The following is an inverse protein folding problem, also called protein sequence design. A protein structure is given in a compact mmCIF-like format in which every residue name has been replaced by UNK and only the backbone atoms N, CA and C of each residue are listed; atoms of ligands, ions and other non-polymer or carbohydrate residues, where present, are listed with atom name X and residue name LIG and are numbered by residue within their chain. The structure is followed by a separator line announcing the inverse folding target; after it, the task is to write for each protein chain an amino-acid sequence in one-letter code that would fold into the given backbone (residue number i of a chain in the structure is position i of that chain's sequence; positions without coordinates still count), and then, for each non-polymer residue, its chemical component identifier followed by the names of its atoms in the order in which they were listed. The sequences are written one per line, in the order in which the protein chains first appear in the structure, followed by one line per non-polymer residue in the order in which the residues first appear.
data_IF_750740653471
#
_entry.id   IF_750740653471
#
_cell.length_a   1.000
_cell.length_b   1.000
_cell.length_c   1.000
_cell.angle_alpha   90.00
_cell.angle_beta   90.00
_cell.angle_gamma   90.00
#
_symmetry.space_group_name_H-M   'P 1'
#
loop_
_entity.id
_entity.type
_entity.pdbx_description
1 polymer ?
#
# COMPACT_ATOMS: atom_id res chain seq x y z
N UNK A 1 60.19 52.29 22.94
CA UNK A 1 59.35 52.87 23.66
C UNK A 1 58.18 53.48 22.48
N UNK A 2 56.99 52.86 22.74
CA UNK A 2 55.55 53.35 21.92
C UNK A 2 55.32 53.85 21.17
N UNK A 3 54.56 53.47 19.47
CA UNK A 3 53.40 54.80 19.57
C UNK A 3 52.75 53.85 18.16
N UNK A 4 51.55 53.73 18.19
CA UNK A 4 50.75 53.74 17.58
C UNK A 4 50.47 53.13 15.92
N UNK A 5 50.19 52.21 15.88
CA UNK A 5 48.68 51.92 14.48
C UNK A 5 47.55 51.43 14.98
N UNK A 6 46.65 51.87 15.07
CA UNK A 6 45.10 51.88 15.30
C UNK A 6 44.43 50.95 13.80
N UNK A 7 43.93 49.19 14.06
CA UNK A 7 43.34 48.97 13.29
C UNK A 7 42.12 48.24 14.19
N UNK A 8 40.98 49.28 13.44
CA UNK A 8 39.48 48.69 13.94
C UNK A 8 38.93 47.55 13.19
N UNK A 9 39.23 46.30 14.31
CA UNK A 9 38.10 45.21 13.43
C UNK A 9 37.03 45.42 14.30
N UNK A 10 36.38 45.44 12.89
CA UNK A 10 34.80 45.44 12.83
C UNK A 10 33.71 44.13 13.11
N UNK A 11 33.86 43.79 14.65
CA UNK A 11 33.53 42.24 14.33
C UNK A 11 32.07 42.44 14.31
N UNK A 12 31.46 42.07 13.24
CA UNK A 12 30.12 41.82 12.72
C UNK A 12 29.66 40.76 13.24
N UNK A 13 28.85 41.14 14.31
CA UNK A 13 27.72 40.44 15.12
C UNK A 13 26.52 39.81 13.77
N UNK A 14 27.00 39.03 12.76
CA UNK A 14 25.82 38.35 12.51
C UNK A 14 24.89 37.67 13.26
N UNK A 15 24.14 38.08 13.31
CA UNK A 15 22.27 37.64 14.23
C UNK A 15 21.86 36.64 13.11
N UNK A 16 22.38 35.09 13.45
CA UNK A 16 21.23 34.65 11.90
C UNK A 16 19.95 34.31 12.31
N UNK A 17 19.58 35.08 11.44
CA UNK A 17 18.00 34.41 11.26
C UNK A 17 17.47 33.51 10.92
N UNK A 18 16.25 33.02 12.16
CA UNK A 18 16.09 31.16 12.04
C UNK A 18 15.63 30.95 10.29
N UNK A 19 15.81 31.57 9.47
CA UNK A 19 15.22 31.61 8.23
C UNK A 19 16.56 30.55 7.29
N UNK A 20 17.69 31.35 7.62
CA UNK A 20 19.14 30.95 7.10
C UNK A 20 19.78 29.52 6.83
N UNK A 21 18.88 28.96 8.84
CA UNK A 21 19.37 27.19 9.09
C UNK A 21 18.66 26.20 8.11
N UNK A 22 17.51 26.78 7.04
CA UNK A 22 16.97 25.76 6.02
C UNK A 22 17.09 25.24 4.93
N UNK A 23 18.22 26.15 4.20
CA UNK A 23 18.76 26.29 2.97
C UNK A 23 20.32 24.70 3.30
N UNK A 24 20.90 24.87 4.68
CA UNK A 24 22.49 24.21 4.68
C UNK A 24 22.07 22.72 5.01
N UNK A 25 20.48 22.57 5.52
CA UNK A 25 20.98 21.19 6.04
C UNK A 25 20.01 20.04 5.38
N UNK A 26 19.91 20.27 4.35
CA UNK A 26 19.34 18.84 3.63
C UNK A 26 19.97 17.42 3.54
N UNK A 27 19.24 16.43 4.56
CA UNK A 27 19.58 15.57 4.77
C UNK A 27 20.52 15.24 6.19
N UNK A 28 20.60 16.62 6.67
CA UNK A 28 21.32 16.49 8.16
C UNK A 28 21.26 16.53 9.31
N UNK A 29 21.81 15.29 10.29
CA UNK A 29 21.13 14.92 11.05
C UNK A 29 21.11 16.50 12.27
N UNK A 30 19.58 16.69 12.51
CA UNK A 30 19.33 17.70 13.85
C UNK A 30 19.81 17.74 14.73
N UNK A 31 19.71 16.74 15.59
CA UNK A 31 19.89 16.64 16.74
C UNK A 31 21.04 17.09 17.54
N UNK A 32 22.41 17.23 16.56
CA UNK A 32 23.58 18.40 17.06
C UNK A 32 22.67 20.09 17.16
N UNK A 33 22.11 20.37 16.16
CA UNK A 33 21.64 21.50 16.12
C UNK A 33 20.77 21.98 16.77
N UNK A 34 19.97 21.26 17.58
CA UNK A 34 18.71 21.28 18.39
C UNK A 34 19.32 22.05 19.40
N UNK A 35 18.54 23.42 20.01
CA UNK A 35 18.48 23.69 21.48
C UNK A 35 17.34 22.95 22.12
N UNK A 36 17.66 22.40 22.45
CA UNK A 36 16.93 21.13 23.81
C UNK A 36 15.72 22.69 24.73
N UNK A 37 16.25 23.58 25.11
CA UNK A 37 15.27 24.32 25.98
C UNK A 37 14.54 25.10 25.04
N UNK A 38 14.29 25.46 24.14
CA UNK A 38 13.33 25.76 23.01
C UNK A 38 12.78 24.62 22.62
N UNK A 39 13.03 23.42 22.54
CA UNK A 39 12.60 22.09 22.20
C UNK A 39 11.59 21.44 22.46
N UNK A 40 11.44 21.68 23.80
CA UNK A 40 11.08 20.54 25.00
C UNK A 40 9.62 21.22 25.41
N UNK A 41 8.83 20.67 25.32
CA UNK A 41 7.63 20.87 25.48
C UNK A 41 7.10 20.65 26.62
N UNK A 42 7.05 19.13 26.94
CA UNK A 42 7.07 18.04 27.70
C UNK A 42 7.63 16.78 27.87
N UNK A 43 7.90 16.43 29.10
CA UNK A 43 8.58 15.20 29.62
C UNK A 43 10.26 15.41 29.81
N UNK A 44 11.27 14.35 30.64
CA UNK A 44 12.45 14.82 30.62
C UNK A 44 13.19 14.35 29.41
N UNK A 45 13.55 15.52 28.37
CA UNK A 45 14.48 14.51 27.42
C UNK A 45 15.64 15.64 28.00
N UNK A 46 17.16 14.90 27.53
CA UNK A 46 18.16 15.11 27.81
C UNK A 46 19.09 15.06 26.68
N UNK A 47 20.39 16.23 25.77
CA UNK A 47 20.57 15.79 24.68
C UNK A 47 21.94 16.18 25.08
N UNK A 48 22.89 15.38 24.17
CA UNK A 48 24.03 15.22 23.73
C UNK A 48 24.55 15.47 22.47
N UNK A 49 25.28 15.94 21.83
CA UNK A 49 26.02 15.90 20.99
C UNK A 49 25.69 14.55 19.69
N UNK A 50 25.50 13.26 19.95
CA UNK A 50 25.13 12.29 19.28
C UNK A 50 24.02 11.71 19.60
N UNK A 51 23.13 12.07 20.74
CA UNK A 51 21.69 11.20 20.58
C UNK A 51 21.24 12.41 21.63
N UNK A 52 19.43 12.27 21.30
CA UNK A 52 18.81 12.76 22.25
C UNK A 52 17.50 11.57 23.10
N UNK A 53 17.77 11.79 24.37
CA UNK A 53 17.36 10.68 25.25
C UNK A 53 15.59 11.23 25.75
N UNK A 54 14.92 11.25 26.26
CA UNK A 54 13.58 11.00 26.71
C UNK A 54 13.04 9.90 28.11
N UNK A 55 12.60 10.30 28.91
CA UNK A 55 12.35 9.52 29.68
C UNK A 55 10.54 9.81 30.16
N UNK A 56 9.86 9.17 30.77
CA UNK A 56 8.41 9.39 31.16
C UNK A 56 6.94 8.97 30.03
N UNK A 57 6.47 9.72 30.36
CA UNK A 57 4.88 9.68 29.57
C UNK A 57 4.66 10.77 29.08
N UNK A 58 3.72 11.31 28.08
CA UNK A 58 3.58 11.99 27.25
C UNK A 58 4.58 12.65 26.97
N UNK A 59 5.82 12.75 26.78
CA UNK A 59 6.93 13.78 26.22
C UNK A 59 6.61 13.86 24.82
N UNK A 60 6.70 15.42 24.88
CA UNK A 60 7.22 16.44 23.44
C UNK A 60 7.94 17.06 23.10
N UNK A 61 8.14 16.68 21.95
CA UNK A 61 9.73 17.56 21.84
C UNK A 61 9.19 18.30 20.28
N UNK A 62 9.19 19.44 20.04
CA UNK A 62 8.95 20.09 18.98
C UNK A 62 10.38 20.82 18.19
N UNK A 63 10.31 20.57 16.84
CA UNK A 63 11.54 20.96 16.21
C UNK A 63 11.58 22.10 15.41
N UNK A 64 12.70 22.77 15.74
CA UNK A 64 12.55 24.26 15.08
C UNK A 64 11.84 24.65 14.02
N UNK A 65 12.05 23.91 12.74
CA UNK A 65 11.63 24.39 11.67
C UNK A 65 10.17 24.27 11.29
N UNK A 66 10.10 25.58 11.00
CA UNK A 66 8.50 25.61 9.82
C UNK A 66 8.07 24.62 9.20
N UNK A 67 6.99 23.87 8.46
CA UNK A 67 6.92 22.98 7.68
C UNK A 67 6.00 23.86 6.85
N UNK A 68 6.70 24.01 5.44
CA UNK A 68 5.36 24.38 4.20
C UNK A 68 5.68 23.13 3.50
N UNK A 69 4.38 22.83 2.68
CA UNK A 69 4.41 21.66 1.58
C UNK A 69 4.71 20.37 1.73
N UNK A 70 5.68 19.60 0.79
CA UNK A 70 6.04 18.35 0.93
C UNK A 70 7.53 18.28 1.75
N UNK A 71 6.96 17.08 2.34
CA UNK A 71 8.70 17.15 3.48
C UNK A 71 8.99 15.14 3.15
N UNK A 72 10.03 14.82 4.07
CA UNK A 72 10.28 13.85 4.88
C UNK A 72 11.01 13.78 5.98
N UNK A 73 10.58 13.12 6.88
CA UNK A 73 11.32 13.33 8.49
C UNK A 73 11.94 11.52 8.32
N UNK A 74 13.60 11.40 8.66
CA UNK A 74 13.46 10.29 9.08
C UNK A 74 14.50 10.20 10.30
N UNK A 75 14.37 9.07 10.73
CA UNK A 75 14.26 9.17 12.55
C UNK A 75 14.97 7.27 12.43
N UNK A 76 15.92 7.33 13.10
CA UNK A 76 16.32 6.48 14.18
C UNK A 76 16.43 6.48 15.47
N UNK A 77 15.81 5.66 15.97
CA UNK A 77 15.45 5.44 17.79
C UNK A 77 15.35 3.91 18.23
N UNK A 78 15.89 3.81 19.38
CA UNK A 78 16.08 2.32 20.12
C UNK A 78 14.91 2.88 21.61
N UNK A 79 13.52 2.24 20.94
CA UNK A 79 13.12 1.95 22.62
C UNK A 79 13.80 1.33 24.09
N UNK A 80 14.02 1.64 24.82
CA UNK A 80 15.07 0.90 25.85
C UNK A 80 14.25 -0.09 26.62
N UNK A 81 12.30 0.33 27.12
CA UNK A 81 11.83 -0.92 27.80
C UNK A 81 10.34 -0.71 27.39
N UNK A 82 9.57 -1.06 28.38
CA UNK A 82 8.12 -1.00 28.07
C UNK A 82 7.46 -1.34 26.67
N UNK A 83 6.27 -1.26 26.45
CA UNK A 83 5.68 -1.68 25.41
C UNK A 83 4.65 -0.39 24.71
N UNK A 84 4.99 0.64 25.22
CA UNK A 84 4.41 2.14 25.17
C UNK A 84 4.76 2.76 23.60
N UNK A 85 3.97 4.02 23.09
CA UNK A 85 4.33 4.43 21.99
C UNK A 85 5.03 5.67 21.68
N UNK A 86 5.40 5.08 20.77
CA UNK A 86 6.66 6.25 19.91
C UNK A 86 5.86 6.73 18.97
N UNK A 87 5.65 7.97 18.29
CA UNK A 87 5.23 8.59 17.32
C UNK A 87 6.00 9.94 16.90
N UNK A 88 5.74 10.48 15.97
CA UNK A 88 5.90 11.69 15.02
C UNK A 88 4.61 12.66 15.30
N UNK A 89 4.25 13.42 15.60
CA UNK A 89 3.54 14.68 14.92
C UNK A 89 3.63 15.41 14.04
N UNK A 90 2.76 15.61 12.59
CA UNK A 90 3.49 15.84 11.17
C UNK A 90 2.04 16.86 11.02
N UNK A 91 3.02 18.17 10.21
CA UNK A 91 2.18 19.12 10.07
C UNK A 91 1.47 18.42 8.49
N UNK A 92 -0.09 18.85 7.94
CA UNK A 92 -0.19 18.75 6.80
C UNK A 92 -0.89 19.68 6.14
N UNK A 93 -0.55 20.68 5.89
CA UNK A 93 -1.49 21.59 5.28
C UNK A 93 -1.66 22.47 6.86
N UNK A 94 -3.04 23.30 6.92
CA UNK A 94 -3.19 23.77 8.27
C UNK A 94 -3.96 22.80 9.02
N UNK A 95 -3.73 21.68 9.10
CA UNK A 95 -3.93 19.89 10.06
C UNK A 95 -2.81 19.56 10.31
N UNK A 96 -2.86 18.89 11.85
CA UNK A 96 -1.62 18.37 12.50
C UNK A 96 -2.45 16.56 12.21
N UNK A 97 -1.58 15.59 12.19
CA UNK A 97 -1.74 14.35 12.82
C UNK A 97 -0.95 13.48 13.57
N UNK A 98 -0.79 12.90 14.33
CA UNK A 98 0.27 11.51 15.24
C UNK A 98 0.24 10.78 13.87
N UNK A 99 1.98 9.89 13.51
CA UNK A 99 1.95 9.08 13.15
C UNK A 99 2.30 8.31 15.00
N UNK A 100 2.14 6.86 14.62
CA UNK A 100 2.33 6.24 16.02
C UNK A 100 2.97 4.78 15.50
N UNK A 101 3.68 4.72 16.55
CA UNK A 101 4.25 3.31 16.58
C UNK A 101 3.81 2.65 18.18
N UNK A 102 3.93 1.34 18.24
CA UNK A 102 3.28 0.45 19.10
C UNK A 102 2.41 1.11 20.35
N UNK A 103 0.89 1.60 19.61
CA UNK A 103 0.01 2.07 20.00
C UNK A 103 -0.58 0.89 21.04
N UNK A 104 -1.95 1.27 21.83
CA UNK A 104 -2.67 0.61 22.45
C UNK A 104 -1.38 -0.52 23.06
N UNK A 105 -0.51 -0.21 23.71
CA UNK A 105 0.57 -1.67 24.28
C UNK A 105 1.17 -2.71 23.66
N UNK A 106 1.28 -2.10 22.46
CA UNK A 106 1.91 -2.85 20.92
C UNK A 106 0.82 -3.44 20.09
N UNK A 107 -0.41 -2.74 20.29
CA UNK A 107 -1.83 -3.53 19.30
C UNK A 107 -1.31 -3.52 17.70
N UNK A 108 -1.17 -1.73 17.90
CA UNK A 108 -1.20 -0.98 16.29
C UNK A 108 -0.18 -0.33 15.92
N UNK A 109 -0.06 -0.05 15.02
CA UNK A 109 0.49 1.21 14.22
C UNK A 109 0.06 1.85 13.31
N UNK A 110 -0.10 2.89 13.04
CA UNK A 110 -0.76 3.79 12.30
C UNK A 110 -1.21 5.66 12.62
N UNK A 111 -2.00 6.14 11.82
CA UNK A 111 -2.34 7.72 11.95
C UNK A 111 -3.12 7.28 13.22
N UNK A 112 -3.09 8.61 14.03
CA UNK A 112 -3.93 8.33 15.51
C UNK A 112 -4.84 8.68 15.39
N UNK A 113 -5.48 9.83 14.44
CA UNK A 113 -6.98 9.74 14.05
C UNK A 113 -7.48 10.43 12.44
N UNK A 114 -7.93 9.62 12.04
CA UNK A 114 -8.69 10.18 10.36
C UNK A 114 -10.14 9.56 10.38
N UNK A 115 -10.72 11.27 10.23
CA UNK A 115 -12.48 11.12 9.98
C UNK A 115 -12.51 10.86 11.88
N UNK A 116 -11.86 11.06 12.62
CA UNK A 116 -12.25 10.91 14.43
C UNK A 116 -11.95 9.22 14.54
N UNK A 117 -11.60 8.63 13.75
CA UNK A 117 -11.56 7.10 14.00
C UNK A 117 -9.81 6.68 14.53
N UNK A 118 -9.76 6.21 15.55
CA UNK A 118 -8.56 5.82 16.44
C UNK A 118 -7.68 5.07 15.15
N UNK A 119 -6.51 4.91 15.32
CA UNK A 119 -5.63 4.14 14.48
C UNK A 119 -5.47 2.69 14.63
N UNK A 120 -6.21 1.99 15.54
CA UNK A 120 -6.29 0.93 15.63
C UNK A 120 -8.05 0.10 14.72
N UNK A 121 -8.47 1.70 14.05
CA UNK A 121 -10.32 1.67 13.66
C UNK A 121 -9.92 1.79 12.45
N UNK A 122 -8.86 2.52 11.88
CA UNK A 122 -8.54 3.39 10.43
C UNK A 122 -8.23 2.32 9.33
N UNK A 123 -7.91 2.83 8.44
CA UNK A 123 -7.61 2.38 7.21
C UNK A 123 -5.74 2.34 7.12
N UNK A 124 -4.93 2.96 7.96
CA UNK A 124 -3.81 2.59 8.50
C UNK A 124 -2.92 1.79 9.19
N UNK A 125 -4.38 1.33 9.72
CA UNK A 125 -3.78 0.05 11.13
C UNK A 125 -3.44 -0.93 10.61
N UNK A 126 -1.89 -1.03 10.65
CA UNK A 126 -1.39 -2.21 11.32
C UNK A 126 -0.93 -3.01 12.42
N UNK A 127 -1.30 -4.56 11.89
CA UNK A 127 -1.29 -5.42 13.30
C UNK A 127 0.00 -6.32 12.86
N UNK A 128 0.27 -7.40 14.08
CA UNK A 128 1.07 -6.30 15.60
C UNK A 128 1.82 -4.76 15.19
N UNK A 129 1.61 -4.52 16.62
CA UNK A 129 2.10 -3.09 16.25
C UNK A 129 3.30 -3.05 17.06
N UNK A 130 3.95 -4.37 17.18
CA UNK A 130 4.61 -4.68 18.34
C UNK A 130 6.36 -4.10 18.09
N UNK A 131 7.35 -3.21 18.83
CA UNK A 131 8.57 -3.01 18.63
C UNK A 131 9.42 -3.54 19.83
N UNK A 132 10.23 -4.07 19.51
CA UNK A 132 11.52 -4.76 20.25
C UNK A 132 12.20 -4.06 21.07
N UNK A 133 12.29 -4.19 22.55
CA UNK A 133 13.27 -2.97 23.17
C UNK A 133 14.43 -3.36 22.79
N UNK A 134 15.18 -2.78 23.04
CA UNK A 134 16.83 -2.69 22.81
C UNK A 134 16.93 -2.87 21.02
N UNK A 135 15.80 -2.70 20.38
CA UNK A 135 16.24 -2.67 18.55
C UNK A 135 16.43 -1.58 18.35
N UNK A 136 17.16 -1.10 17.48
CA UNK A 136 17.87 -0.19 16.47
C UNK A 136 16.53 0.01 15.35
N UNK A 137 15.80 1.06 15.33
CA UNK A 137 14.80 0.96 14.35
C UNK A 137 15.22 2.39 13.58
N UNK A 138 14.99 2.39 12.27
CA UNK A 138 14.85 3.37 11.02
C UNK A 138 13.40 3.52 10.96
N UNK A 139 12.66 4.82 11.03
CA UNK A 139 11.90 5.18 10.57
C UNK A 139 12.00 6.21 9.76
N UNK A 140 11.03 5.77 8.58
CA UNK A 140 10.66 7.33 7.36
C UNK A 140 9.40 7.29 7.56
N UNK A 141 9.39 9.03 7.41
CA UNK A 141 8.01 9.33 7.10
C UNK A 141 8.12 10.29 6.12
N UNK A 142 6.77 10.19 4.72
CA UNK A 142 6.91 11.45 4.05
C UNK A 142 5.68 11.95 3.83
N UNK A 143 5.21 12.86 3.99
CA UNK A 143 4.34 13.99 3.77
C UNK A 143 4.10 14.57 2.47
N UNK A 144 3.16 14.20 1.80
CA UNK A 144 3.03 15.29 0.11
C UNK A 144 1.51 16.12 0.05
N UNK A 145 2.05 17.15 0.13
CA UNK A 145 0.78 18.31 0.25
C UNK A 145 0.47 18.75 -1.15
N UNK A 146 -0.45 18.44 -1.85
CA UNK A 146 -0.54 19.21 -2.92
C UNK A 146 -2.66 19.91 -2.91
N UNK A 147 -2.34 21.24 -2.49
CA UNK A 147 -3.99 21.75 -2.54
C UNK A 147 -4.56 21.14 -1.56
N UNK A 148 -5.58 20.01 -1.98
CA UNK A 148 -6.94 19.53 -1.43
C UNK A 148 -6.76 18.00 -1.29
N UNK A 149 -5.54 17.73 -1.59
CA UNK A 149 -5.08 16.16 -1.22
C UNK A 149 -3.83 16.25 -0.51
N UNK A 150 -3.63 15.21 0.39
CA UNK A 150 -2.08 14.80 1.38
C UNK A 150 -2.25 13.17 0.77
N UNK A 151 -0.74 12.76 0.80
CA UNK A 151 -0.41 11.53 1.13
C UNK A 151 0.83 11.30 2.01
N UNK A 152 0.81 10.70 3.20
CA UNK A 152 1.14 9.99 4.60
C UNK A 152 2.00 8.79 4.03
N UNK A 153 3.03 8.57 4.01
CA UNK A 153 3.63 7.16 3.94
C UNK A 153 4.94 7.10 4.75
N UNK A 154 4.81 5.81 5.73
CA UNK A 154 5.89 5.49 6.64
C UNK A 154 6.39 3.90 6.15
N UNK A 155 7.57 4.03 6.63
CA UNK A 155 8.59 2.66 6.38
C UNK A 155 9.47 2.58 7.66
N UNK A 156 9.37 1.47 7.88
CA UNK A 156 10.12 0.95 9.35
C UNK A 156 10.94 -0.05 8.96
N UNK A 157 12.04 0.01 8.98
CA UNK A 157 13.34 -0.53 8.89
C UNK A 157 13.08 -1.69 7.72
N UNK A 158 13.48 -0.08 6.28
CA UNK A 158 13.02 -0.94 4.87
C UNK A 158 11.65 -1.30 4.60
N UNK A 159 10.81 -1.42 5.47
CA UNK A 159 9.48 -2.20 5.28
C UNK A 159 8.14 -1.13 5.39
N UNK A 160 7.63 -0.71 4.18
CA UNK A 160 6.50 -0.21 4.31
C UNK A 160 5.22 -0.66 5.35
N UNK A 161 5.20 0.08 6.39
CA UNK A 161 4.08 0.31 6.99
C UNK A 161 2.56 1.13 6.83
N UNK A 162 2.47 1.75 6.05
CA UNK A 162 1.00 2.08 5.38
C UNK A 162 1.46 3.21 4.33
N UNK A 163 0.20 3.24 3.33
CA UNK A 163 0.61 4.97 2.62
C UNK A 163 -0.99 5.51 2.41
N UNK A 164 -1.11 6.40 3.59
CA UNK A 164 -2.44 6.93 3.43
C UNK A 164 -2.86 8.43 2.54
N UNK A 165 -3.74 8.47 1.67
CA UNK A 165 -4.11 9.07 0.71
C UNK A 165 -5.32 9.73 0.62
N UNK A 166 -5.76 11.49 1.16
CA UNK A 166 -6.67 11.42 1.42
C UNK A 166 -7.05 13.47 1.24
N UNK A 167 -8.50 13.84 2.14
CA UNK A 167 -8.64 15.33 1.90
C UNK A 167 -7.62 15.27 3.61
N UNK A 168 -6.78 16.29 3.65
CA UNK A 168 -6.52 16.85 5.17
C UNK A 168 -7.25 17.08 6.14
N UNK A 169 -8.18 17.21 5.49
CA UNK A 169 -9.74 18.10 6.77
C UNK A 169 -9.62 16.53 6.82
N UNK A 170 -9.85 15.15 7.35
CA UNK A 170 -9.83 13.93 7.47
C UNK A 170 -8.83 13.90 8.47
N UNK A 171 -7.94 14.66 8.93
CA UNK A 171 -6.91 14.18 9.68
C UNK A 171 -7.33 15.34 11.24
N UNK A 172 -6.57 14.93 12.07
CA UNK A 172 -7.09 15.56 12.98
C UNK A 172 -6.06 14.85 14.27
N UNK A 173 -5.62 15.69 15.36
CA UNK A 173 -4.72 15.38 16.34
C UNK A 173 -5.40 15.36 17.87
N UNK A 174 -5.46 14.56 18.08
CA UNK A 174 -5.87 14.31 20.16
C UNK A 174 -5.13 15.53 20.91
N UNK A 175 -6.09 16.33 21.86
CA UNK A 175 -5.88 17.25 22.45
C UNK A 175 -4.42 17.22 23.66
N UNK A 176 -4.43 16.07 23.91
CA UNK A 176 -3.80 15.38 24.59
C UNK A 176 -2.14 15.58 23.98
N UNK A 177 -1.70 15.69 22.60
CA UNK A 177 -0.52 15.64 21.70
C UNK A 177 -0.63 16.80 20.83
N UNK A 178 -1.28 17.87 21.75
CA UNK A 178 -1.11 19.35 20.62
C UNK A 178 0.42 19.82 20.69
N UNK A 179 0.71 20.74 19.91
CA UNK A 179 1.77 20.79 20.14
C UNK A 179 1.73 22.83 20.20
N UNK A 180 2.49 23.50 20.61
CA UNK A 180 1.89 24.83 20.61
C UNK A 180 2.35 25.80 19.28
N UNK A 181 2.70 25.28 18.42
CA UNK A 181 2.80 25.56 16.81
C UNK A 181 2.74 24.42 15.99
N UNK A 182 1.61 24.72 14.72
CA UNK A 182 0.74 23.72 14.39
C UNK A 182 1.14 23.07 13.20
N UNK A 183 2.12 24.12 12.42
CA UNK A 183 3.53 24.26 11.26
C UNK A 183 4.85 23.31 11.79
N UNK A 184 4.84 22.89 12.63
CA UNK A 184 5.94 22.02 13.41
C UNK A 184 6.05 20.69 13.29
N UNK A 185 6.84 19.49 12.91
CA UNK A 185 7.36 18.38 13.31
C UNK A 185 7.00 18.37 14.51
N UNK A 186 6.55 17.05 15.80
CA UNK A 186 6.90 16.97 16.98
C UNK A 186 7.58 15.57 16.88
N UNK A 187 7.86 15.00 18.16
CA UNK A 187 8.16 13.99 18.47
C UNK A 187 7.65 13.44 19.74
N UNK A 188 6.74 12.69 19.83
CA UNK A 188 6.14 12.14 20.65
C UNK A 188 6.48 10.84 21.53
N UNK A 189 6.35 10.81 22.98
CA UNK A 189 6.29 9.43 23.38
C UNK A 189 6.07 9.39 24.43
N UNK A 190 5.61 7.84 25.12
CA UNK A 190 5.20 7.38 26.55
C UNK A 190 5.68 6.35 26.80
N UNK A 191 6.69 6.38 26.40
CA UNK A 191 8.03 5.03 26.62
C UNK A 191 9.76 5.53 26.64
N UNK A 192 10.72 5.26 27.68
CA UNK A 192 11.98 5.65 27.16
C UNK A 192 12.84 5.44 26.39
N UNK A 193 12.64 6.35 25.27
CA UNK A 193 13.53 6.48 24.03
C UNK A 193 14.87 6.86 24.07
N UNK A 194 15.75 6.27 23.18
CA UNK A 194 17.20 7.33 22.53
C UNK A 194 16.55 7.35 20.91
N UNK A 195 16.78 8.78 20.61
CA UNK A 195 16.87 8.84 19.50
C UNK A 195 18.45 9.35 18.96
N UNK A 196 18.45 8.52 17.79
CA UNK A 196 20.09 8.93 17.40
C UNK A 196 20.63 9.37 16.13
N UNK A 197 19.18 9.54 15.63
CA UNK A 197 19.66 10.79 14.81
C UNK A 197 17.88 11.20 13.68
N UNK A 198 18.05 12.18 13.68
CA UNK A 198 16.62 13.13 13.44
C UNK A 198 16.82 13.42 11.72
N UNK A 199 16.58 13.42 10.99
CA UNK A 199 16.87 14.53 9.43
C UNK A 199 15.49 14.61 9.17
N UNK A 200 15.38 16.00 8.14
CA UNK A 200 14.30 16.04 7.56
C UNK A 200 15.18 17.30 6.08
N UNK A 201 13.67 16.58 5.48
CA UNK A 201 14.59 16.73 3.68
C UNK A 201 13.33 17.56 3.41
N UNK A 202 13.48 18.94 2.97
CA UNK A 202 12.25 19.42 2.32
C UNK A 202 12.07 18.78 1.00
N UNK A 203 10.84 18.01 0.36
CA UNK A 203 10.87 17.60 -0.86
C UNK A 203 10.61 18.11 -2.17
N UNK A 204 10.98 18.48 -3.12
CA UNK A 204 11.35 19.18 -4.44
C UNK A 204 10.02 18.29 -4.81
N UNK A 205 8.83 18.04 -6.25
CA UNK A 205 8.32 17.18 -6.25
C UNK A 205 8.68 15.99 -7.02
N UNK A 206 10.26 16.07 -7.52
CA UNK A 206 11.33 15.23 -8.17
C UNK A 206 12.45 14.48 -6.99
N UNK A 207 12.37 14.73 -5.69
CA UNK A 207 12.54 14.05 -4.53
C UNK A 207 11.76 12.68 -3.42
N UNK A 208 10.75 12.75 -3.86
CA UNK A 208 9.81 12.05 -3.08
C UNK A 208 9.76 10.51 -3.28
N UNK A 209 10.15 9.54 -2.24
CA UNK A 209 9.97 8.24 -2.32
C UNK A 209 8.46 7.85 -2.75
N UNK A 210 7.52 8.60 -2.90
CA UNK A 210 6.13 8.51 -3.14
C UNK A 210 6.60 9.37 -4.84
N UNK A 211 7.01 8.61 -5.52
CA UNK A 211 6.83 9.66 -7.03
C UNK A 211 5.13 10.11 -6.97
N UNK A 212 4.75 11.55 -6.70
CA UNK A 212 3.36 12.49 -7.51
C UNK A 212 2.89 11.57 -8.40
N UNK A 213 1.63 11.52 -8.89
CA UNK A 213 1.51 10.96 -10.40
C UNK A 213 1.28 12.57 -11.22
N UNK A 214 3.05 13.24 -11.67
CA UNK A 214 3.03 14.25 -11.96
C UNK A 214 2.82 14.44 -13.57
N UNK A 215 1.85 15.23 -13.71
CA UNK A 215 1.25 15.64 -15.15
C UNK A 215 2.50 17.05 -15.38
N UNK A 216 2.83 16.48 -16.89
CA UNK A 216 3.85 17.46 -17.50
C UNK A 216 5.31 17.39 -17.09
N UNK A 217 6.05 16.35 -17.03
CA UNK A 217 7.59 16.11 -18.27
C UNK A 217 8.05 14.88 -18.77
N UNK A 218 7.32 13.61 -18.34
CA UNK A 218 7.44 12.47 -19.43
C UNK A 218 6.70 12.64 -20.36
N UNK A 219 5.81 13.40 -20.54
CA UNK A 219 5.05 13.62 -22.01
C UNK A 219 5.36 13.32 -23.45
N UNK A 220 6.59 12.60 -23.40
CA UNK A 220 7.67 11.68 -24.67
C UNK A 220 7.57 10.23 -24.07
N UNK A 221 7.09 9.99 -23.24
CA UNK A 221 7.32 8.11 -22.65
C UNK A 221 6.60 7.89 -22.18
N UNK A 222 5.39 8.55 -21.20
CA UNK A 222 4.54 7.23 -20.33
C UNK A 222 2.86 7.84 -21.37
N UNK A 223 2.81 7.84 -22.63
CA UNK A 223 1.51 7.43 -23.34
C UNK A 223 1.34 6.02 -23.49
N UNK A 224 2.35 5.39 -22.95
CA UNK A 224 2.02 3.93 -23.60
C UNK A 224 2.05 2.72 -21.72
N UNK A 225 2.23 3.13 -21.11
CA UNK A 225 2.33 2.47 -19.55
C UNK A 225 0.83 1.92 -19.12
N UNK A 226 1.01 1.00 -19.33
CA UNK A 226 -0.45 0.13 -18.74
C UNK A 226 -0.86 0.67 -17.47
N UNK A 227 -2.21 0.69 -17.60
CA UNK A 227 -2.79 0.89 -16.02
C UNK A 227 -3.45 -0.13 -15.85
N UNK A 228 -3.86 -0.91 -14.29
CA UNK A 228 -4.50 -1.75 -14.00
C UNK A 228 -5.23 -1.12 -12.64
N UNK A 229 -6.33 -1.05 -12.73
CA UNK A 229 -7.70 -0.49 -11.87
C UNK A 229 -7.77 -1.91 -10.79
N UNK A 230 -7.88 -1.62 -9.49
CA UNK A 230 -8.45 -2.86 -8.20
C UNK A 230 -9.87 -1.59 -7.85
N UNK A 231 -10.74 -2.61 -7.78
CA UNK A 231 -11.88 -1.51 -7.33
C UNK A 231 -11.76 -2.12 -5.65
N UNK A 232 -12.00 -1.09 -4.77
CA UNK A 232 -12.22 -1.48 -3.51
C UNK A 232 -13.50 -0.88 -2.72
N UNK A 233 -14.31 -0.76 -3.53
CA UNK A 233 -15.66 -0.31 -3.16
C UNK A 233 -16.74 -1.34 -2.86
N UNK A 234 -16.34 -2.22 -3.78
CA UNK A 234 -17.13 -3.56 -3.89
C UNK A 234 -15.83 -4.65 -2.91
N UNK A 235 -15.32 -4.60 -2.18
CA UNK A 235 -14.42 -4.77 -1.10
C UNK A 235 -13.28 -5.46 -1.60
N UNK A 236 -12.73 -5.56 -2.78
CA UNK A 236 -11.50 -6.03 -3.05
C UNK A 236 -10.09 -5.82 -2.24
N UNK A 237 -9.11 -6.27 -2.30
CA UNK A 237 -8.09 -6.10 -2.17
C UNK A 237 -6.84 -6.46 -3.18
N UNK A 238 -5.74 -5.24 -3.05
CA UNK A 238 -5.08 -5.72 -3.96
C UNK A 238 -3.90 -7.17 -3.46
N UNK A 239 -3.72 -7.92 -4.49
CA UNK A 239 -2.96 -9.34 -4.26
C UNK A 239 -1.28 -8.80 -3.50
N UNK A 240 -1.18 -9.41 -2.56
CA UNK A 240 0.13 -9.47 -1.94
C UNK A 240 1.36 -9.99 -2.58
N UNK A 241 1.84 -8.98 -3.53
CA UNK A 241 3.06 -9.38 -4.29
C UNK A 241 3.02 -8.82 -5.84
N UNK A 242 1.54 -8.01 -6.24
CA UNK A 242 1.66 -7.91 -7.16
C UNK A 242 2.93 -6.12 -7.39
N UNK A 243 2.97 -5.67 -6.64
CA UNK A 243 3.58 -4.36 -6.74
C UNK A 243 5.12 -4.70 -7.14
N UNK A 244 5.76 -6.12 -7.18
CA UNK A 244 6.77 -6.61 -7.63
C UNK A 244 6.58 -6.77 -9.22
N UNK A 245 5.50 -7.48 -9.68
CA UNK A 245 4.87 -7.89 -10.43
C UNK A 245 4.53 -6.72 -11.43
N UNK A 246 4.28 -5.71 -11.26
CA UNK A 246 3.95 -4.39 -11.81
C UNK A 246 5.15 -3.43 -12.02
N UNK A 247 6.23 -3.86 -11.20
CA UNK A 247 7.51 -3.30 -11.58
C UNK A 247 8.42 -3.59 -12.27
N UNK A 248 8.07 -5.41 -12.85
CA UNK A 248 8.86 -5.81 -13.93
C UNK A 248 8.31 -5.95 -14.93
N UNK A 249 7.11 -6.07 -14.96
CA UNK A 249 5.81 -6.00 -16.28
C UNK A 249 5.89 -4.16 -16.90
N UNK A 250 6.37 -3.72 -16.08
CA UNK A 250 6.18 -1.88 -16.47
C UNK A 250 4.88 -1.67 -16.57
N UNK A 251 3.62 -1.86 -15.86
CA UNK A 251 2.56 -1.44 -15.44
C UNK A 251 2.20 -0.93 -14.41
N UNK A 252 1.14 0.26 -14.30
CA UNK A 252 0.72 0.83 -12.74
C UNK A 252 0.00 0.71 -12.52
N UNK A 253 -0.43 0.21 -11.39
CA UNK A 253 -1.37 -0.45 -9.91
C UNK A 253 -2.04 0.46 -9.59
N UNK A 254 -3.44 0.67 -9.37
CA UNK A 254 -4.30 1.77 -9.37
C UNK A 254 -5.10 1.36 -8.23
N UNK A 255 -6.02 2.05 -7.21
CA UNK A 255 -6.82 1.40 -6.39
C UNK A 255 -7.87 2.71 -6.45
N UNK A 256 -9.30 2.34 -6.70
CA UNK A 256 -10.40 3.34 -6.33
C UNK A 256 -11.05 3.11 -5.29
N UNK A 257 -11.80 3.61 -4.42
CA UNK A 257 -12.92 3.52 -3.75
C UNK A 257 -13.88 4.08 -4.09
N UNK A 258 -13.76 4.63 -5.38
CA UNK A 258 -15.52 5.51 -6.20
C UNK A 258 -16.14 4.32 -6.94
N UNK A 259 -17.55 4.67 -7.60
CA UNK A 259 -18.16 3.71 -8.59
C UNK A 259 -17.38 3.99 -9.55
N UNK A 260 -17.98 3.08 -10.52
CA UNK A 260 -16.80 2.06 -11.42
C UNK A 260 -17.57 2.95 -12.58
N UNK A 261 -16.83 4.27 -13.19
CA UNK A 261 -17.96 4.71 -14.16
C UNK A 261 -17.04 4.78 -15.79
N UNK A 262 -17.88 5.40 -16.66
CA UNK A 262 -17.05 4.98 -17.88
C UNK A 262 -15.23 5.95 -17.58
N UNK A 263 -16.22 6.97 -17.25
CA UNK A 263 -14.96 8.78 -17.41
C UNK A 263 -13.54 7.74 -16.52
N UNK A 264 -14.03 7.12 -15.12
CA UNK A 264 -12.77 6.38 -14.71
C UNK A 264 -12.59 5.29 -15.65
N UNK A 265 -13.18 4.23 -15.51
CA UNK A 265 -12.55 3.00 -16.85
C UNK A 265 -11.74 3.56 -18.38
N UNK A 266 -11.74 4.66 -18.55
CA UNK A 266 -11.09 5.42 -20.04
C UNK A 266 -9.87 5.51 -19.29
N UNK A 267 -9.28 5.58 -18.52
CA UNK A 267 -7.99 5.72 -18.03
C UNK A 267 -7.17 4.53 -17.65
N UNK A 268 -7.98 3.42 -17.50
CA UNK A 268 -7.40 1.88 -17.39
C UNK A 268 -7.51 0.99 -18.55
N UNK A 269 -6.42 0.29 -18.38
CA UNK A 269 -6.65 -0.74 -19.56
C UNK A 269 -6.32 -2.40 -18.78
N UNK A 270 -6.66 -2.45 -17.48
CA UNK A 270 -7.04 -3.79 -17.06
C UNK A 270 -7.79 -3.44 -15.44
N UNK A 271 -9.20 -3.77 -15.63
CA UNK A 271 -10.16 -3.90 -14.80
C UNK A 271 -9.99 -5.11 -13.35
N UNK A 272 -9.49 -5.32 -12.21
CA UNK A 272 -8.91 -6.56 -11.97
C UNK A 272 -10.15 -6.62 -10.69
N UNK A 273 -11.33 -7.05 -10.94
CA UNK A 273 -11.96 -7.61 -9.53
C UNK A 273 -11.94 -8.67 -8.97
N UNK A 274 -10.82 -8.63 -7.94
CA UNK A 274 -10.33 -9.70 -7.21
C UNK A 274 -11.11 -9.92 -5.86
N UNK A 275 -12.62 -11.20 -6.43
CA UNK A 275 -13.42 -11.16 -5.20
C UNK A 275 -14.31 -10.17 -4.28
N UNK A 276 -15.00 -9.78 -5.26
CA UNK A 276 -16.15 -8.79 -4.79
C UNK A 276 -16.76 -9.04 -3.90
N UNK A 277 -17.73 -8.73 -2.38
CA UNK A 277 -18.05 -8.92 -1.53
C UNK A 277 -19.27 -8.06 -1.53
N UNK A 278 -19.16 -7.10 -2.55
CA UNK A 278 -21.26 -6.33 -2.62
C UNK A 278 -21.17 -6.33 -4.43
N UNK A 279 -22.92 -5.81 -4.41
CA UNK A 279 -23.20 -6.36 -5.59
C UNK A 279 -22.56 -4.71 -6.13
N UNK A 280 -22.21 -5.15 -8.04
CA UNK A 280 -22.18 -3.87 -8.51
C UNK A 280 -24.09 -3.22 -8.41
N UNK A 281 -23.79 -1.73 -9.20
CA UNK A 281 -25.13 -1.44 -9.85
C UNK A 281 -25.67 -1.73 -10.79
N UNK A 282 -26.34 -1.47 -11.38
CA UNK A 282 -26.58 -1.55 -13.25
C UNK A 282 -25.99 -0.80 -13.66
N UNK A 283 -25.31 0.57 -13.41
CA UNK A 283 -24.67 1.85 -14.15
C UNK A 283 -23.06 0.67 -13.86
N UNK A 284 -22.59 0.30 -12.74
CA UNK A 284 -21.08 -0.05 -12.55
C UNK A 284 -21.39 -1.19 -13.62
N UNK A 285 -22.12 -2.05 -13.58
CA UNK A 285 -22.23 -3.24 -14.89
C UNK A 285 -21.96 -2.99 -15.92
N UNK A 286 -23.37 -2.31 -16.18
CA UNK A 286 -22.84 -1.23 -18.09
C UNK A 286 -21.76 -0.67 -17.81
N UNK A 287 -20.91 0.19 -17.08
CA UNK A 287 -19.50 0.63 -17.34
C UNK A 287 -18.89 -0.06 -17.69
N UNK A 288 -18.60 -1.26 -17.17
CA UNK A 288 -17.54 -2.68 -16.92
C UNK A 288 -17.85 -3.20 -18.19
N UNK A 289 -19.12 -3.57 -19.01
CA UNK A 289 -19.31 -4.33 -20.07
C UNK A 289 -18.91 -3.62 -21.57
N UNK A 290 -19.34 -2.08 -21.40
CA UNK A 290 -18.66 -1.12 -22.07
C UNK A 290 -17.68 -0.77 -21.98
N UNK A 291 -16.70 -0.75 -21.43
CA UNK A 291 -14.93 -0.29 -20.77
C UNK A 291 -14.65 -1.94 -21.72
N UNK A 292 -14.77 -3.04 -21.45
CA UNK A 292 -14.28 -4.36 -22.31
C UNK A 292 -15.07 -4.24 -23.97
N UNK A 293 -16.01 -3.85 -23.92
CA UNK A 293 -16.84 -3.48 -25.56
C UNK A 293 -15.70 -2.64 -26.30
N UNK A 294 -15.43 -1.80 -25.14
CA UNK A 294 -14.02 -0.45 -26.15
C UNK A 294 -12.73 -1.16 -26.11
N UNK A 295 -12.47 -2.04 -26.04
CA UNK A 295 -10.92 -3.05 -26.15
C UNK A 295 -10.50 -2.60 -24.86
N UNK A 296 -11.00 -2.42 -23.89
CA UNK A 296 -10.77 -2.61 -22.20
C UNK A 296 -10.20 -4.09 -22.12
N UNK A 297 -9.69 -4.50 -20.77
CA UNK A 297 -9.34 -5.70 -20.24
C UNK A 297 -9.84 -6.22 -18.93
N UNK A 298 -10.56 -6.83 -18.77
CA UNK A 298 -10.87 -7.68 -17.48
C UNK A 298 -10.56 -8.72 -16.67
N UNK A 299 -9.97 -8.75 -15.59
CA UNK A 299 -9.43 -10.12 -14.80
C UNK A 299 -10.81 -10.07 -13.52
N UNK A 300 -11.44 -10.97 -13.90
CA UNK A 300 -12.35 -11.39 -12.92
C UNK A 300 -12.26 -12.49 -12.33
N UNK A 301 -11.89 -12.46 -10.81
CA UNK A 301 -11.80 -13.63 -9.69
C UNK A 301 -12.66 -13.86 -9.15
N UNK A 302 -13.33 -15.12 -8.79
CA UNK A 302 -14.62 -15.24 -8.04
C UNK A 302 -13.94 -16.79 -7.06
N UNK A 303 -14.62 -16.86 -6.10
CA UNK A 303 -14.41 -17.95 -5.19
C UNK A 303 -15.72 -19.09 -4.56
N UNK A 304 -16.07 -19.60 -4.26
CA UNK A 304 -17.17 -20.83 -3.45
C UNK A 304 -17.98 -19.62 -2.74
N UNK A 305 -18.82 -20.14 -2.64
CA UNK A 305 -20.47 -19.19 -1.78
C UNK A 305 -20.23 -18.79 -0.92
N UNK A 306 -19.41 -20.07 0.20
CA UNK A 306 -19.08 -19.58 1.35
C UNK A 306 -18.29 -18.50 1.71
N UNK A 307 -17.28 -17.94 0.94
CA UNK A 307 -16.18 -17.26 0.99
C UNK A 307 -16.83 -16.03 0.04
N UNK A 308 -17.75 -16.14 -0.49
CA UNK A 308 -17.83 -14.90 -1.87
C UNK A 308 -19.09 -15.46 -2.33
N UNK A 309 -20.24 -14.31 -1.96
CA UNK A 309 -21.45 -15.03 -2.46
C UNK A 309 -21.84 -14.55 -4.06
N UNK A 310 -21.99 -15.58 -4.91
CA UNK A 310 -22.69 -15.28 -6.65
C UNK A 310 -23.50 -14.67 -6.75
N UNK A 311 -24.63 -14.89 -6.05
CA UNK A 311 -25.84 -14.16 -6.35
C UNK A 311 -26.10 -13.15 -5.54
N UNK A 312 -25.43 -12.61 -4.66
CA UNK A 312 -25.31 -11.08 -4.01
C UNK A 312 -24.21 -10.23 -4.93
N UNK A 313 -23.19 -10.79 -5.39
CA UNK A 313 -22.16 -9.78 -6.50
C UNK A 313 -22.80 -9.82 -7.47
N UNK A 314 -23.78 -10.71 -8.41
CA UNK A 314 -24.07 -10.23 -9.56
C UNK A 314 -23.68 -10.06 -10.57
N UNK A 315 -22.00 -10.89 -10.89
CA UNK A 315 -21.16 -11.16 -11.83
C UNK A 315 -21.28 -11.47 -13.02
N UNK A 316 -22.53 -12.37 -12.85
CA UNK A 316 -23.23 -12.89 -14.08
C UNK A 316 -23.78 -12.13 -15.14
N UNK A 317 -24.21 -10.93 -14.70
CA UNK A 317 -24.68 -10.11 -15.42
C UNK A 317 -23.99 -8.98 -15.61
N UNK A 318 -22.80 -8.93 -15.97
CA UNK A 318 -21.38 -8.58 -16.21
C UNK A 318 -20.78 -9.81 -17.41
N UNK A 319 -20.90 -11.04 -17.41
CA UNK A 319 -20.26 -11.93 -18.13
C UNK A 319 -21.39 -12.38 -19.56
N UNK A 320 -22.54 -12.16 -19.04
CA UNK A 320 -23.38 -13.16 -20.02
C UNK A 320 -23.64 -12.17 -20.73
N UNK A 321 -23.19 -11.17 -21.19
CA UNK A 321 -23.04 -10.01 -22.98
C UNK A 321 -21.94 -10.75 -23.59
N UNK A 322 -20.78 -11.21 -22.94
CA UNK A 322 -19.45 -12.42 -23.59
C UNK A 322 -19.88 -13.51 -23.46
N UNK A 323 -20.99 -14.31 -23.33
CA UNK A 323 -20.90 -15.59 -22.92
C UNK A 323 -20.75 -16.02 -22.29
N UNK A 324 -20.00 -16.11 -21.32
CA UNK A 324 -19.30 -16.07 -20.00
C UNK A 324 -20.29 -16.77 -18.91
N UNK A 325 -20.09 -17.40 -18.37
CA UNK A 325 -20.86 -17.29 -16.55
C UNK A 325 -20.13 -18.42 -15.89
N UNK A 326 -20.28 -17.78 -14.59
CA UNK A 326 -19.62 -18.96 -12.82
C UNK A 326 -20.70 -19.53 -12.70
N UNK A 327 -20.45 -20.94 -12.68
CA UNK A 327 -21.85 -21.74 -12.06
C UNK A 327 -21.34 -21.85 -10.77
N UNK A 328 -22.41 -22.96 -9.91
CA UNK A 328 -22.37 -23.14 -8.33
C UNK A 328 -21.27 -23.47 -8.00
N UNK A 329 -20.86 -23.78 -6.85
CA UNK A 329 -19.91 -24.51 -6.56
C UNK A 329 -20.07 -25.87 -6.86
N UNK A 330 -18.32 -26.30 -7.40
CA UNK A 330 -18.11 -28.48 -7.31
C UNK A 330 -17.85 -28.50 -6.38
N UNK A 331 -18.05 -29.71 -6.56
CA UNK A 331 -17.84 -30.88 -5.15
C UNK A 331 -15.99 -30.30 -4.90
N UNK A 332 -16.49 -30.09 -3.27
CA UNK A 332 -15.63 -29.71 -2.80
C UNK A 332 -14.44 -30.89 -2.87
N UNK A 333 -12.55 -30.67 -2.59
CA UNK A 333 -11.96 -31.26 -3.00
C UNK A 333 -10.80 -30.20 -2.50
N UNK A 334 -9.96 -31.11 -1.42
CA UNK A 334 -9.37 -30.11 -0.66
C UNK A 334 -7.79 -30.69 -1.11
N UNK A 335 -7.70 -28.81 -1.31
CA UNK A 335 -5.88 -28.96 -1.87
C UNK A 335 -5.70 -30.04 -2.64
N UNK A 336 -6.92 -29.79 -4.17
CA UNK A 336 -6.78 -30.87 -5.02
C UNK A 336 -5.68 -30.36 -6.17
N UNK A 337 -5.62 -29.29 -6.23
CA UNK A 337 -4.69 -28.52 -7.15
C UNK A 337 -5.30 -28.33 -8.53
N UNK A 338 -4.52 -27.39 -9.76
CA UNK A 338 -5.57 -27.20 -10.81
C UNK A 338 -3.89 -27.32 -12.04
N UNK A 339 -4.68 -27.43 -13.03
CA UNK A 339 -3.03 -27.32 -13.91
C UNK A 339 -3.59 -26.29 -15.49
N UNK A 340 -3.37 -25.28 -15.25
CA UNK A 340 -3.38 -24.16 -16.29
C UNK A 340 -2.89 -24.66 -17.57
N UNK A 341 -3.28 -24.84 -18.54
CA UNK A 341 -2.28 -25.53 -20.09
C UNK A 341 -1.30 -24.41 -20.96
N UNK A 342 -0.71 -25.07 -21.32
CA UNK A 342 0.37 -23.78 -22.30
C UNK A 342 -0.95 -23.96 -23.46
N UNK A 343 -0.56 -22.39 -24.00
CA UNK A 343 -1.61 -21.87 -24.79
C UNK A 343 -1.49 -20.92 -25.20
N UNK A 344 -2.27 -20.21 -25.33
CA UNK A 344 -2.62 -18.44 -25.54
C UNK A 344 -2.48 -17.65 -24.79
N UNK A 345 -2.43 -18.26 -23.05
CA UNK A 345 -2.10 -17.44 -22.34
C UNK A 345 -0.84 -17.13 -21.40
N UNK A 346 -0.52 -19.13 -21.51
CA UNK A 346 0.63 -19.45 -20.27
C UNK A 346 1.37 -20.09 -21.18
N UNK A 347 3.07 -19.84 -21.25
CA UNK A 347 3.94 -20.39 -22.25
C UNK A 347 4.17 -21.75 -22.17
N UNK A 348 3.80 -22.16 -20.73
CA UNK A 348 3.75 -23.70 -20.60
C UNK A 348 2.85 -24.25 -19.63
N UNK A 349 2.36 -25.55 -19.46
CA UNK A 349 1.84 -25.87 -18.18
C UNK A 349 1.75 -25.26 -17.19
N UNK A 350 1.44 -24.97 -15.69
CA UNK A 350 1.20 -24.36 -15.13
C UNK A 350 0.86 -24.92 -13.59
N UNK A 351 1.34 -25.77 -13.00
CA UNK A 351 1.00 -25.91 -11.46
C UNK A 351 -0.03 -25.06 -9.99
N UNK A 352 -0.89 -25.21 -10.30
CA UNK A 352 -2.11 -23.89 -9.59
C UNK A 352 -2.25 -24.57 -8.57
N UNK A 353 -2.32 -23.60 -7.10
CA UNK A 353 -3.10 -24.31 -5.81
C UNK A 353 -4.74 -23.82 -5.87
N UNK A 354 -5.51 -24.74 -5.67
CA UNK A 354 -6.92 -24.95 -5.97
C UNK A 354 -7.40 -25.56 -4.32
N UNK A 355 -8.26 -25.39 -4.43
CA UNK A 355 -8.58 -26.07 -2.69
C UNK A 355 -10.43 -26.06 -2.15
N UNK A 356 -11.35 -26.40 -3.98
CA UNK A 356 -12.52 -25.76 -3.69
C UNK A 356 -12.90 -24.79 -4.65
N UNK A 357 -13.96 -24.60 -5.51
CA UNK A 357 -14.28 -23.68 -6.48
C UNK A 357 -15.39 -23.55 -6.91
N UNK A 358 -15.92 -22.65 -8.22
CA UNK A 358 -16.71 -23.00 -9.11
C UNK A 358 -16.36 -23.35 -10.60
N UNK A 359 -16.70 -23.98 -11.84
CA UNK A 359 -16.58 -23.50 -12.73
C UNK A 359 -16.93 -22.46 -13.34
N UNK A 360 -16.18 -22.49 -14.74
CA UNK A 360 -16.88 -21.07 -15.63
C UNK A 360 -17.17 -22.18 -16.92
N UNK A 361 -18.34 -21.26 -17.74
CA UNK A 361 -18.56 -21.90 -18.35
C UNK A 361 -18.83 -20.79 -19.66
N UNK A 362 -18.38 -21.18 -21.00
CA UNK A 362 -18.43 -20.13 -22.11
C UNK A 362 -17.22 -20.15 -22.08
N UNK A 363 -16.78 -18.73 -23.04
CA UNK A 363 -15.24 -18.42 -23.27
C UNK A 363 -14.37 -19.66 -23.97
N UNK A 364 -13.30 -19.65 -23.82
CA UNK A 364 -12.02 -20.74 -24.31
C UNK A 364 -11.60 -21.08 -23.02
N UNK A 365 -12.00 -22.27 -22.47
CA UNK A 365 -11.15 -22.31 -21.44
C UNK A 365 -9.88 -23.20 -21.34
N UNK A 366 -8.93 -22.98 -20.21
CA UNK A 366 -7.40 -22.84 -20.28
C UNK A 366 -6.54 -23.33 -19.20
N UNK A 367 -7.35 -22.84 -17.84
CA UNK A 367 -7.24 -23.86 -16.59
C UNK A 367 -7.92 -24.77 -16.02
N UNK A 368 -7.70 -25.70 -15.48
CA UNK A 368 -8.79 -27.13 -15.25
C UNK A 368 -8.43 -27.50 -13.56
N UNK A 369 -9.40 -27.63 -12.92
CA UNK A 369 -9.33 -28.43 -11.40
C UNK A 369 -8.60 -29.76 -11.83
N UNK A 370 -7.85 -30.45 -10.99
CA UNK A 370 -7.26 -31.75 -10.73
C UNK A 370 -8.67 -32.59 -9.95
N UNK A 371 -8.93 -33.66 -10.40
CA UNK A 371 -9.72 -34.32 -9.80
C UNK A 371 -9.01 -35.09 -8.69
N UNK A 372 -9.26 -36.41 -8.09
CA UNK A 372 -9.03 -37.25 -7.25
C UNK A 372 -7.71 -38.17 -8.00
N UNK A 373 -7.52 -38.46 -9.00
CA UNK A 373 -6.90 -39.29 -9.81
C UNK A 373 -5.65 -38.12 -10.13
N UNK A 374 -5.64 -36.76 -10.51
CA UNK A 374 -4.64 -35.83 -11.00
C UNK A 374 -4.93 -35.55 -11.91
N UNK A 375 -6.33 -36.12 -12.41
CA UNK A 375 -6.44 -35.55 -14.00
C UNK A 375 -7.34 -34.17 -14.51
N UNK A 376 -7.06 -33.50 -15.56
CA UNK A 376 -7.47 -32.47 -15.66
C UNK A 376 -9.13 -32.64 -15.46
N UNK A 377 -10.12 -31.59 -15.00
CA UNK A 377 -11.89 -32.16 -14.75
C UNK A 377 -12.63 -30.91 -14.86
N UNK A 378 -13.28 -30.01 -14.88
CA UNK A 378 -13.81 -28.87 -14.59
C UNK A 378 -13.41 -27.72 -14.81
N UNK A 379 -13.20 -26.53 -15.91
CA UNK A 379 -12.68 -25.40 -16.09
C UNK A 379 -12.91 -24.46 -15.37
N UNK A 380 -11.77 -24.07 -14.42
CA UNK A 380 -12.23 -23.41 -13.66
C UNK A 380 -11.53 -21.86 -14.16
N UNK A 381 -10.81 -21.69 -15.47
CA UNK A 381 -10.40 -20.58 -15.90
C UNK A 381 -10.76 -20.63 -17.11
N UNK A 382 -11.62 -19.15 -17.93
CA UNK A 382 -11.92 -19.52 -19.56
C UNK A 382 -11.49 -17.50 -19.82
N UNK A 383 -11.05 -17.34 -21.01
CA UNK A 383 -10.58 -16.18 -21.98
C UNK A 383 -11.85 -16.13 -22.72
N UNK A 384 -11.95 -14.67 -23.44
CA UNK A 384 -12.71 -14.36 -24.35
C UNK A 384 -11.96 -13.16 -24.80
N UNK A 385 -12.25 -13.07 -26.29
CA UNK A 385 -11.44 -11.66 -27.03
C UNK A 385 -13.05 -11.72 -27.57
N UNK A 386 -12.85 -9.78 -27.36
CA UNK A 386 -14.30 -9.04 -27.98
C UNK A 386 -13.92 -8.27 -29.47
N UNK A 387 -14.74 -7.89 -30.13
CA UNK A 387 -14.36 -7.56 -31.98
C UNK A 387 -13.52 -6.20 -31.50
N UNK A 388 -13.37 -5.13 -30.92
CA UNK A 388 -12.81 -4.05 -30.49
C UNK A 388 -11.50 -4.47 -29.76
N UNK A 389 -10.90 -5.66 -29.55
CA UNK A 389 -9.70 -6.05 -29.17
C UNK A 389 -10.18 -6.24 -27.20
N UNK A 390 -11.04 -6.24 -26.73
CA UNK A 390 -11.09 -6.27 -25.33
C UNK A 390 -11.10 -7.66 -24.56
N UNK A 391 -10.52 -7.64 -23.92
CA UNK A 391 -10.22 -9.32 -23.49
C UNK A 391 -11.07 -9.63 -22.24
N UNK A 392 -11.32 -10.95 -21.50
CA UNK A 392 -11.79 -11.09 -20.25
C UNK A 392 -10.82 -12.42 -20.42
N UNK A 393 -10.40 -12.48 -18.56
CA UNK A 393 -10.33 -13.66 -17.92
C UNK A 393 -10.82 -13.47 -16.66
N UNK A 394 -11.58 -14.91 -16.65
CA UNK A 394 -12.85 -15.31 -15.35
C UNK A 394 -11.74 -16.55 -14.69
N UNK A 395 -11.57 -16.60 -13.28
CA UNK A 395 -11.20 -17.43 -12.67
C UNK A 395 -12.29 -17.79 -11.72
N UNK A 396 -12.06 -18.86 -11.36
CA UNK A 396 -13.53 -19.47 -10.41
C UNK A 396 -12.59 -20.12 -9.17
N UNK A 397 -11.65 -19.68 -9.02
CA UNK A 397 -11.14 -19.67 -7.56
C UNK A 397 -9.80 -18.71 -7.37
N UNK A 398 -10.14 -18.48 -5.97
CA UNK A 398 -8.92 -17.49 -5.17
C UNK A 398 -7.33 -17.32 -5.12
N UNK A 399 -6.96 -18.76 -4.76
CA UNK A 399 -5.72 -19.38 -4.20
C UNK A 399 -5.12 -19.01 -5.84
N UNK A 400 -5.69 -19.85 -7.06
CA UNK A 400 -4.70 -19.76 -8.41
C UNK A 400 -3.83 -17.83 -8.28
N UNK A 401 -5.14 -16.97 -7.86
CA UNK A 401 -4.42 -15.64 -7.89
C UNK A 401 -3.95 -14.95 -6.93
N UNK A 402 -3.90 -16.06 -5.78
CA UNK A 402 -3.12 -15.49 -4.88
C UNK A 402 -1.42 -15.65 -4.66
N UNK A 403 -0.83 -15.97 -5.69
CA UNK A 403 0.46 -15.96 -6.23
C UNK A 403 1.07 -17.01 -4.44
N UNK A 404 0.53 -17.83 -4.35
CA UNK A 404 0.79 -18.96 -3.43
C UNK A 404 1.33 -20.30 -3.80
N UNK A 405 1.45 -21.39 -3.42
CA UNK A 405 1.12 -22.44 -3.51
C UNK A 405 2.73 -23.04 -3.29
N UNK A 406 3.53 -24.09 -3.49
CA UNK A 406 5.28 -24.35 -3.05
C UNK A 406 4.84 -25.61 -3.83
N UNK A 407 6.43 -25.86 -4.20
CA UNK A 407 6.96 -27.05 -4.93
C UNK A 407 7.11 -28.29 -3.91
N UNK A 408 6.93 -28.04 -2.44
CA UNK A 408 7.02 -28.79 -1.14
C UNK A 408 5.42 -28.75 -0.82
N UNK A 409 4.51 -28.08 -1.54
CA UNK A 409 2.89 -28.66 -1.75
C UNK A 409 2.54 -30.26 -2.04
N UNK A 410 1.64 -31.15 -1.87
CA UNK A 410 1.10 -32.15 -2.09
C UNK A 410 0.06 -32.12 -2.13
N UNK A 411 -0.96 -32.59 -3.41
CA UNK A 411 -2.32 -33.08 -3.37
C UNK A 411 -3.06 -33.93 -2.08
N UNK A 412 -3.43 -33.36 -1.82
CA UNK A 412 -4.84 -33.78 -0.86
C UNK A 412 -6.17 -34.07 -0.79
N UNK A 413 -6.85 -35.07 -2.42
CA UNK A 413 -7.70 -35.02 -2.37
C UNK A 413 -7.97 -36.33 -1.75
N UNK A 414 -9.50 -35.94 -1.17
CA UNK A 414 -9.62 -37.31 0.00
C UNK A 414 -9.37 -37.57 1.04
N UNK A 415 -8.29 -36.36 1.46
CA UNK A 415 -8.27 -36.03 2.97
C UNK A 415 -8.74 -35.10 3.70
N UNK A 416 -8.97 -34.90 4.83
CA UNK A 416 -10.13 -34.06 5.78
C UNK A 416 -8.99 -32.78 6.00
N UNK A 417 -10.09 -31.84 5.27
CA UNK A 417 -9.64 -30.64 5.62
C UNK A 417 -9.03 -29.84 6.86
N UNK A 418 -7.28 -29.32 7.03
CA UNK A 418 -6.89 -28.67 7.95
C UNK A 418 -6.04 -27.66 7.41
N UNK A 419 -6.51 -26.55 7.11
CA UNK A 419 -5.71 -25.52 6.60
C UNK A 419 -4.47 -25.26 7.04
N UNK A 420 -4.65 -25.48 8.67
CA UNK A 420 -3.76 -24.71 9.76
C UNK A 420 -2.75 -25.48 9.30
N UNK A 421 -2.20 -27.01 9.18
CA UNK A 421 -1.26 -27.46 8.23
C UNK A 421 -1.40 -27.87 7.16
N UNK A 422 -1.68 -27.20 6.28
CA UNK A 422 -1.73 -27.52 5.02
C UNK A 422 -0.65 -26.72 4.13
N UNK A 423 0.30 -27.38 3.74
CA UNK A 423 1.39 -26.79 2.59
C UNK A 423 0.51 -26.91 1.40
N UNK A 424 -0.03 -25.61 0.50
CA UNK A 424 -0.98 -25.55 -0.60
C UNK A 424 0.05 -26.31 -2.18
N UNK A 425 0.08 -26.98 -2.68
CA UNK A 425 0.72 -27.48 -4.16
C UNK A 425 -0.11 -26.29 -5.10
N UNK A 426 1.13 -26.81 -6.40
CA UNK A 426 1.29 -25.87 -6.82
C UNK A 426 2.03 -24.37 -6.98
N UNK A 427 3.15 -24.53 -7.44
CA UNK A 427 4.93 -23.73 -7.42
C UNK A 427 4.46 -22.45 -8.38
N UNK A 428 3.54 -22.48 -9.44
CA UNK A 428 3.56 -22.22 -10.64
C UNK A 428 2.66 -20.62 -10.94
N UNK A 429 2.28 -20.19 -9.62
CA UNK A 429 0.92 -19.02 -9.23
C UNK A 429 1.46 -18.15 -9.61
N UNK A 430 2.47 -17.65 -9.21
CA UNK A 430 3.49 -16.76 -10.07
C UNK A 430 3.79 -16.72 -11.46
N UNK A 431 4.28 -17.39 -11.84
CA UNK A 431 4.72 -17.30 -13.41
C UNK A 431 3.21 -17.47 -14.12
N UNK A 432 1.94 -18.00 -13.74
CA UNK A 432 0.74 -18.39 -14.17
C UNK A 432 0.20 -16.53 -13.82
N UNK A 433 0.40 -16.19 -13.09
CA UNK A 433 -0.38 -14.83 -12.71
C UNK A 433 0.36 -13.59 -13.71
N UNK A 434 1.32 -13.79 -14.16
CA UNK A 434 2.44 -12.73 -14.76
C UNK A 434 2.09 -13.19 -16.81
N UNK A 435 1.98 -14.44 -16.60
CA UNK A 435 1.40 -14.76 -17.60
C UNK A 435 0.11 -14.00 -18.41
N UNK A 436 -1.33 -14.67 -17.10
CA UNK A 436 -2.29 -13.91 -17.35
C UNK A 436 -2.33 -12.43 -17.77
N UNK A 437 -1.33 -11.59 -16.56
CA UNK A 437 -1.68 -10.11 -16.80
C UNK A 437 -1.22 -9.40 -18.17
N UNK A 438 0.23 -10.62 -18.57
CA UNK A 438 1.07 -10.03 -19.61
C UNK A 438 0.29 -10.45 -20.96
N UNK A 439 -0.95 -10.77 -20.79
CA UNK A 439 -1.44 -11.24 -21.89
C UNK A 439 -2.61 -10.50 -22.07
N UNK A 440 -3.42 -9.65 -20.78
CA UNK A 440 -4.56 -9.04 -20.75
C UNK A 440 -4.05 -7.84 -21.09
N UNK A 441 -2.80 -7.13 -21.00
CA UNK A 441 -2.29 -5.73 -21.04
C UNK A 441 -1.92 -5.70 -22.73
N UNK A 442 -1.58 -6.78 -22.90
CA UNK A 442 -1.23 -6.84 -24.69
C UNK A 442 -1.78 -6.21 -25.67
N UNK A 443 -1.18 -5.10 -26.23
CA UNK A 443 -2.33 -5.30 -26.99
C UNK A 443 -2.10 -5.52 -28.38
N UNK A 444 -3.58 -5.67 -29.14
CA UNK A 444 -4.01 -6.51 -30.15
C UNK A 444 -2.64 -6.41 -31.15
N UNK A 445 -2.47 -7.37 -31.94
CA UNK A 445 -1.34 -7.28 -33.44
C UNK A 445 -2.37 -6.95 -34.93
#
# INVERSE_FOLDING_TARGET
MSVCFRTLLSLLLFGFTTSTLVAQTAGQNLIPMLDLKLAQISGNWTKTDRQLTVSGKNARLMLPMNVAGSYSVTIEFTRKSGDQSIGVILPVGSRQCLLNLSLFQGEAHGIGLIDGKLARNNQTTRKPGTLKNNHPYRLIIEVDLNQNKASIAAELDGRPLFNWQGNPESLSLHEVWKLPQTDRVGLYTNADVTFHSLQFTRLSPNMRMIKPAVAKKEAQNAANTPVLLYDLMHGERPAVGLDEMSKKQKFLVQNSSQSLTEDLLKQVDLLYLRGPAKAFSKDEQQAIIQFVQNGGALLLVMDEERRMSLAQTQVNQILAPFGMKLTDDLPYLHNCGAMAKAGLINASDRELPYSGGRAVTGGTSFAFQLDQAGKPAEAFAAYQQVKEGGKIIVLAEGMAAGLMGTQEGIRLSGVSRNPARTTYWGKDSVLFMNDVITWLLSKNK
#
